data_IF_256675105314
#
_entry.id   IF_256675105314
#
_cell.length_a   1.000
_cell.length_b   1.000
_cell.length_c   1.000
_cell.angle_alpha   90.00
_cell.angle_beta   90.00
_cell.angle_gamma   90.00
#
_symmetry.space_group_name_H-M   'P 1'
#
loop_
_entity.id
_entity.type
_entity.pdbx_description
1 polymer ?
#
# COMPACT_ATOMS: atom_id res chain seq x y z
N UNK A 1 -18.41 17.07 -2.38
CA UNK A 1 -18.74 15.81 -2.17
C UNK A 1 -18.12 15.11 -1.32
N UNK A 2 -18.58 14.16 -1.06
CA UNK A 2 -17.90 13.64 0.45
C UNK A 2 -16.87 12.70 0.26
N UNK A 3 -16.04 12.73 1.50
CA UNK A 3 -15.29 11.76 1.15
C UNK A 3 -15.57 10.69 1.55
N UNK A 4 -14.50 9.36 0.86
CA UNK A 4 -15.20 7.97 1.27
C UNK A 4 -14.48 7.59 1.84
N UNK A 5 -14.79 6.21 2.70
CA UNK A 5 -13.70 5.17 3.49
C UNK A 5 -13.24 3.98 3.02
N UNK A 6 -12.70 3.26 2.54
CA UNK A 6 -12.05 2.05 1.77
C UNK A 6 -11.55 1.77 2.75
N UNK A 7 -11.10 0.14 2.44
CA UNK A 7 -10.72 -0.88 3.19
C UNK A 7 -9.67 -1.90 2.58
N UNK A 8 -8.70 -1.69 3.06
CA UNK A 8 -7.75 -3.06 2.23
C UNK A 8 -6.92 -4.20 3.72
N UNK A 9 -7.44 -5.05 3.09
CA UNK A 9 -7.11 -6.24 4.03
C UNK A 9 -5.66 -6.53 4.08
N UNK A 10 -4.96 -7.09 4.85
CA UNK A 10 -3.56 -7.87 4.77
C UNK A 10 -3.97 -9.48 4.78
N UNK A 11 -3.43 -10.20 3.88
CA UNK A 11 -3.88 -11.48 4.35
C UNK A 11 -3.01 -12.59 3.73
N UNK A 12 -3.18 -13.61 4.37
CA UNK A 12 -1.83 -14.79 4.01
C UNK A 12 -2.42 -15.13 2.72
N UNK A 13 -4.06 -15.34 2.51
CA UNK A 13 -4.53 -15.81 1.38
C UNK A 13 -5.28 -15.20 0.42
N UNK A 14 -5.71 -14.72 -0.16
CA UNK A 14 -6.22 -13.68 -1.17
C UNK A 14 -6.69 -14.28 -2.33
N UNK A 15 -7.21 -13.23 -2.95
CA UNK A 15 -7.65 -13.48 -4.57
C UNK A 15 -6.36 -13.31 -5.64
N UNK A 16 -5.45 -12.35 -5.15
CA UNK A 16 -4.35 -12.40 -5.73
C UNK A 16 -3.12 -13.37 -5.12
N UNK A 17 -3.43 -14.28 -4.81
CA UNK A 17 -2.51 -15.21 -4.36
C UNK A 17 -1.98 -15.07 -2.71
N UNK A 18 -0.75 -15.83 -2.30
CA UNK A 18 -0.22 -15.63 -0.60
C UNK A 18 0.40 -14.49 -0.74
N UNK A 19 -0.01 -14.05 0.95
CA UNK A 19 0.45 -12.70 1.17
C UNK A 19 0.62 -11.47 0.37
N UNK A 20 -0.91 -10.79 0.66
CA UNK A 20 -1.23 -10.55 -0.25
C UNK A 20 -1.71 -9.23 0.56
N UNK A 21 -2.11 -7.76 0.19
CA UNK A 21 -3.09 -6.96 0.33
C UNK A 21 -4.33 -6.94 -0.44
N UNK A 22 -5.65 -6.64 -0.23
CA UNK A 22 -6.22 -6.70 -0.75
C UNK A 22 -7.67 -5.70 -0.72
N UNK A 23 -7.47 -4.88 -1.55
CA UNK A 23 -7.15 -5.12 -3.55
C UNK A 23 -6.16 -4.42 -3.17
N UNK A 24 -4.88 -5.28 -4.11
CA UNK A 24 -3.72 -4.09 -4.95
C UNK A 24 -3.19 -3.32 -5.01
N UNK A 25 -4.72 -2.55 -5.33
CA UNK A 25 -4.75 -1.55 -6.33
C UNK A 25 -5.61 -1.08 -6.11
N UNK A 26 -5.90 0.33 -5.25
CA UNK A 26 -7.18 0.96 -5.10
C UNK A 26 -7.06 2.71 -5.69
N UNK A 27 -8.04 2.82 -6.12
CA UNK A 27 -8.26 4.52 -6.68
C UNK A 27 -8.92 5.27 -5.91
N UNK A 28 -8.40 6.35 -5.36
CA UNK A 28 -9.18 6.94 -4.15
C UNK A 28 -9.18 8.11 -5.21
N UNK A 29 -9.62 9.62 -3.78
CA UNK A 29 -9.45 11.23 -4.13
C UNK A 29 -9.04 11.38 -2.87
N UNK A 30 -8.52 13.17 -2.80
CA UNK A 30 -8.18 13.37 -1.69
C UNK A 30 -8.99 13.68 -1.11
N UNK A 31 -8.52 13.62 0.58
CA UNK A 31 -9.83 13.69 1.41
C UNK A 31 -9.94 11.94 1.67
N UNK A 32 -10.27 10.81 0.97
CA UNK A 32 -10.36 10.10 1.53
C UNK A 32 -9.51 9.10 2.41
N UNK A 33 -10.10 8.46 2.94
CA UNK A 33 -9.65 7.27 4.64
C UNK A 33 -9.23 6.09 4.13
N UNK A 34 -8.25 5.80 4.44
CA UNK A 34 -7.97 4.54 4.01
C UNK A 34 -7.60 3.48 4.93
N UNK A 35 -8.36 2.29 5.20
CA UNK A 35 -8.06 1.79 6.63
C UNK A 35 -7.19 0.14 6.01
N UNK A 36 -6.17 0.35 6.89
CA UNK A 36 -5.58 -1.31 6.51
C UNK A 36 -5.84 -2.11 7.56
N UNK A 37 -6.77 -3.37 7.30
CA UNK A 37 -6.75 -4.04 8.32
C UNK A 37 -6.41 -5.17 8.32
N UNK A 38 -5.56 -5.70 9.47
CA UNK A 38 -4.26 -7.04 9.51
C UNK A 38 -5.42 -8.40 10.31
N UNK A 39 -6.20 -8.97 8.43
CA UNK A 39 -7.13 -10.24 9.10
C UNK A 39 -6.29 -11.37 9.28
N UNK A 40 -5.11 -11.39 8.83
CA UNK A 40 -4.58 -12.36 9.76
C UNK A 40 -3.48 -11.90 10.47
N UNK A 41 -3.06 -12.90 11.12
CA UNK A 41 -1.54 -11.94 12.16
C UNK A 41 -0.62 -12.15 11.47
N UNK A 42 0.53 -11.08 11.81
CA UNK A 42 1.92 -11.08 10.95
C UNK A 42 2.26 -9.98 10.05
N UNK A 43 1.09 -9.31 10.06
CA UNK A 43 1.19 -8.28 8.81
C UNK A 43 1.19 -6.94 9.67
N UNK A 44 1.52 -6.07 8.92
CA UNK A 44 1.22 -4.25 8.96
C UNK A 44 1.82 -3.65 7.52
N UNK A 45 1.78 -2.47 7.46
CA UNK A 45 1.94 -1.63 6.18
C UNK A 45 3.11 -0.31 6.74
N UNK A 46 4.18 -0.63 5.45
CA UNK A 46 5.45 0.34 5.24
C UNK A 46 5.14 1.14 4.39
N UNK A 47 5.05 2.78 4.27
CA UNK A 47 5.37 3.45 2.84
C UNK A 47 6.62 3.14 2.31
N UNK A 48 6.53 2.91 1.09
CA UNK A 48 8.06 3.18 0.42
C UNK A 48 8.37 4.35 -0.40
N UNK A 49 7.21 4.17 -1.40
CA UNK A 49 6.70 5.84 -1.92
C UNK A 49 5.75 6.59 -1.52
N UNK A 50 5.75 7.85 -1.37
CA UNK A 50 4.46 8.71 -1.61
C UNK A 50 4.36 10.15 -2.35
N UNK A 51 3.15 10.62 -2.55
CA UNK A 51 2.88 12.01 -3.05
C UNK A 51 4.62 12.66 -2.38
N UNK A 52 4.39 13.94 -3.05
CA UNK A 52 5.38 14.96 -2.77
C UNK A 52 4.77 15.59 -1.69
N UNK A 53 5.20 15.78 -0.31
CA UNK A 53 4.63 16.48 0.81
C UNK A 53 4.02 15.63 1.56
N UNK A 54 3.42 14.37 1.02
CA UNK A 54 2.68 13.53 1.92
C UNK A 54 3.64 12.71 2.92
N UNK A 55 3.39 12.80 4.11
CA UNK A 55 3.80 12.13 4.97
C UNK A 55 3.98 10.33 4.84
N UNK A 56 5.38 9.87 5.04
CA UNK A 56 5.59 8.21 5.00
C UNK A 56 4.62 7.73 6.41
N UNK A 57 4.71 6.74 6.17
CA UNK A 57 3.70 5.80 7.39
C UNK A 57 4.45 4.46 7.79
N UNK A 58 4.00 4.42 8.87
CA UNK A 58 4.44 2.88 9.68
C UNK A 58 3.45 2.09 10.19
N UNK A 59 2.41 1.61 10.31
CA UNK A 59 1.82 1.03 11.09
C UNK A 59 2.39 0.06 12.35
N UNK A 60 1.79 -0.50 12.87
CA UNK A 60 2.23 -1.38 14.06
C UNK A 60 1.49 -2.65 13.57
N UNK A 61 2.56 -3.99 14.17
CA UNK A 61 1.74 -5.03 13.98
C UNK A 61 1.04 -5.82 14.31
N UNK A 62 -0.34 -6.31 13.72
CA UNK A 62 -1.60 -6.65 13.81
C UNK A 62 -2.42 -5.48 14.39
N UNK A 63 -2.10 -3.91 14.31
CA UNK A 63 -3.18 -3.39 14.18
C UNK A 63 -3.83 -2.75 13.29
N UNK A 64 -5.39 -1.92 13.09
CA UNK A 64 -5.53 -1.36 12.27
C UNK A 64 -5.08 -0.25 11.82
N UNK A 65 -4.87 -0.01 10.91
CA UNK A 65 -4.09 2.00 10.73
C UNK A 65 -5.04 2.40 9.45
N UNK A 66 -5.47 3.37 10.08
CA UNK A 66 -6.32 4.60 8.75
C UNK A 66 -5.37 5.56 8.42
N UNK A 67 -5.21 6.25 7.68
CA UNK A 67 -4.48 6.82 6.60
C UNK A 67 -5.38 7.73 6.04
N UNK A 68 -5.53 8.99 6.25
CA UNK A 68 -6.10 10.23 5.76
C UNK A 68 -5.24 10.79 4.29
N UNK A 69 -5.78 10.84 3.40
CA UNK A 69 -5.32 10.80 1.85
C UNK A 69 -4.96 12.31 1.52
N UNK A 70 -4.10 12.78 1.57
CA UNK A 70 -3.80 14.34 1.95
C UNK A 70 -3.19 15.02 0.37
N UNK A 71 -3.00 14.16 -0.34
CA UNK A 71 -2.21 14.64 -1.34
C UNK A 71 -2.12 13.92 -2.67
N UNK A 72 -2.56 14.61 -4.02
CA UNK A 72 -2.84 13.30 -5.28
C UNK A 72 -1.42 12.88 -5.80
N UNK A 73 -1.49 11.98 -5.89
CA UNK A 73 -0.33 10.85 -6.45
C UNK A 73 -0.39 9.63 -5.80
N UNK A 74 0.72 8.87 -6.09
CA UNK A 74 0.63 7.55 -5.43
C UNK A 74 1.54 6.70 -4.63
N UNK A 75 0.76 6.41 -3.84
CA UNK A 75 1.46 5.92 -2.70
C UNK A 75 1.86 4.03 -3.13
N UNK A 76 3.05 4.03 -2.65
CA UNK A 76 3.34 2.32 -2.76
C UNK A 76 3.89 1.97 -1.54
N UNK A 77 3.28 0.84 -0.88
CA UNK A 77 3.55 0.13 0.41
C UNK A 77 3.87 -1.15 0.11
N UNK A 78 4.38 -1.18 1.18
CA UNK A 78 4.65 -3.19 1.50
C UNK A 78 4.25 -3.23 2.84
N UNK A 79 4.17 -4.57 3.26
CA UNK A 79 4.29 -5.12 3.93
C UNK A 79 5.66 -5.93 4.61
N UNK A 80 6.52 -5.33 5.81
CA UNK A 80 7.84 -5.56 5.82
C UNK A 80 8.00 -6.71 5.96
N UNK A 81 8.10 -7.78 6.95
CA UNK A 81 8.44 -9.40 6.85
C UNK A 81 7.81 -9.88 5.86
N UNK A 82 7.17 -9.81 4.55
CA UNK A 82 6.82 -10.65 3.52
C UNK A 82 7.09 -9.27 2.20
N UNK A 83 8.04 -8.76 2.18
CA UNK A 83 8.68 -7.62 0.93
C UNK A 83 9.15 -8.75 0.45
N UNK A 84 9.49 -9.63 0.41
CA UNK A 84 10.67 -10.46 -0.03
C UNK A 84 9.68 -11.29 -1.23
N UNK A 85 8.20 -11.40 -0.88
CA UNK A 85 7.28 -12.52 -1.23
C UNK A 85 6.79 -11.30 -2.35
N UNK A 86 7.05 -10.05 -2.17
CA UNK A 86 6.01 -9.29 -3.37
C UNK A 86 4.57 -8.66 -2.19
N UNK A 87 4.28 -8.70 -1.17
CA UNK A 87 3.54 -8.20 -0.28
C UNK A 87 3.42 -6.75 -0.73
N UNK A 88 2.86 -6.20 -1.28
CA UNK A 88 3.32 -4.87 -1.53
C UNK A 88 1.75 -4.43 -2.04
N UNK A 89 1.44 -3.38 -2.30
CA UNK A 89 0.33 -2.53 -2.85
C UNK A 89 0.04 -1.01 -3.70
N UNK A 90 -0.51 -0.63 -3.98
CA UNK A 90 -0.43 1.01 -4.44
C UNK A 90 -2.24 1.50 -3.94
N UNK A 91 -1.93 3.03 -4.00
CA UNK A 91 -3.29 3.51 -3.89
C UNK A 91 -2.85 5.07 -5.14
N UNK A 92 -3.61 5.16 -5.91
CA UNK A 92 -3.52 6.62 -6.55
C UNK A 92 -4.60 7.27 -6.11
N UNK A 93 -4.28 8.45 -5.69
CA UNK A 93 -4.98 9.57 -5.42
C UNK A 93 -5.39 10.18 -6.32
N UNK A 94 -6.15 10.49 -6.80
CA UNK A 94 -6.30 11.50 -8.47
C UNK A 94 -5.56 11.15 -9.24
N UNK A 95 -4.67 12.56 -9.63
CA UNK A 95 -3.69 12.28 -10.56
C UNK A 95 -2.29 11.36 -10.42
N UNK A 96 -1.73 10.64 -10.99
CA UNK A 96 0.03 10.02 -10.67
C UNK A 96 0.94 10.98 -10.89
N UNK A 97 0.89 12.33 -10.08
CA UNK A 97 2.16 13.23 -9.85
C UNK A 97 3.37 12.54 -10.02
N UNK A 98 3.28 11.46 -8.94
CA UNK A 98 5.01 10.94 -9.16
C UNK A 98 5.10 9.93 -9.67
N UNK A 99 4.23 9.23 -10.81
CA UNK A 99 4.29 8.31 -11.19
C UNK A 99 5.56 7.67 -11.55
N UNK A 100 6.62 8.65 -11.78
CA UNK A 100 8.14 7.22 -12.49
C UNK A 100 8.59 7.28 -11.07
N UNK A 101 8.59 7.76 -9.84
CA UNK A 101 8.45 7.56 -8.82
C UNK A 101 8.19 6.21 -8.24
N UNK A 102 7.15 5.99 -8.66
CA UNK A 102 6.42 5.55 -7.66
C UNK A 102 6.53 3.53 -8.89
N UNK A 103 6.60 3.97 -9.74
CA UNK A 103 7.03 2.58 -10.80
C UNK A 103 8.68 2.11 -10.40
N UNK A 104 9.53 2.64 -10.15
CA UNK A 104 10.95 2.68 -9.63
C UNK A 104 10.51 2.20 -8.39
N UNK A 105 9.81 2.30 -8.14
CA UNK A 105 9.88 1.56 -6.55
C UNK A 105 8.79 0.45 -6.41
N UNK A 106 8.08 0.43 -7.50
CA UNK A 106 7.51 -1.19 -7.93
C UNK A 106 8.53 -1.93 -8.24
N UNK A 107 9.54 -1.52 -9.46
CA UNK A 107 10.14 -2.41 -10.24
C UNK A 107 11.24 -3.02 -9.13
N UNK A 108 11.60 -2.16 -8.11
CA UNK A 108 12.67 -2.69 -6.89
C UNK A 108 12.16 -3.83 -6.17
N UNK A 109 10.74 -3.43 -5.99
CA UNK A 109 10.24 -4.73 -5.02
C UNK A 109 10.07 -6.15 -5.92
N UNK A 110 10.00 -5.86 -7.24
CA UNK A 110 9.80 -6.91 -7.50
C UNK A 110 10.98 -7.72 -8.45
N UNK A 111 11.93 -6.67 -8.52
CA UNK A 111 13.20 -7.18 -8.83
C UNK A 111 13.72 -8.24 -7.53
N UNK A 112 13.93 -7.62 -6.36
CA UNK A 112 14.16 -8.21 -4.87
C UNK A 112 13.43 -9.70 -4.90
N UNK A 113 12.17 -10.07 -5.43
CA UNK A 113 11.33 -10.98 -5.33
C UNK A 113 12.06 -12.30 -6.24
N UNK A 114 12.13 -11.20 -7.25
CA UNK A 114 12.96 -12.20 -8.21
C UNK A 114 13.97 -12.74 -8.19
N UNK A 115 14.81 -11.93 -7.50
CA UNK A 115 16.03 -12.27 -7.03
C UNK A 115 16.50 -13.21 -5.79
N UNK A 116 14.92 -13.42 -5.01
CA UNK A 116 14.65 -14.50 -4.02
C UNK A 116 14.67 -15.88 -4.49
N UNK A 117 13.79 -15.61 -5.58
CA UNK A 117 13.67 -17.07 -5.87
C UNK A 117 14.67 -17.97 -7.06
#
# INVERSE_FOLDING_TARGET
MLAADHEVKMLDNGKGGAMVFEPGFLKAEVGDTVTFVPTNKGHWVQSKTVPEGAEKFLSKEDEKFSLTLTHEGVYVYVCPPHRMMNMSGIIQVGKPTNLKNAAKEVEKIEKRTTERS
#
